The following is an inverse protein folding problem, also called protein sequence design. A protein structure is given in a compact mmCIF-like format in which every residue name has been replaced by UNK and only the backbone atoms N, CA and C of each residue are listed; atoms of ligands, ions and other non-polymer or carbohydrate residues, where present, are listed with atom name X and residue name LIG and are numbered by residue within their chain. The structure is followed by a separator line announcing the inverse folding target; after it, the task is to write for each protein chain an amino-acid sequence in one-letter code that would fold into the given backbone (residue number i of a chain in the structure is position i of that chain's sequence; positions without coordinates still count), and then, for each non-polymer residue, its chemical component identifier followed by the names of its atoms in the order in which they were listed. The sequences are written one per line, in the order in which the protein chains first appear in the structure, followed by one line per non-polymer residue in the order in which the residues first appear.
data_IF_904391762524
#
_entry.id   IF_904391762524
#
_cell.length_a   1.000
_cell.length_b   1.000
_cell.length_c   1.000
_cell.angle_alpha   90.00
_cell.angle_beta   90.00
_cell.angle_gamma   90.00
#
_symmetry.space_group_name_H-M   'P 1'
#
loop_
_entity.id
_entity.type
_entity.pdbx_description
1 polymer ?
#
# COMPACT_ATOMS: atom_id res chain seq x y z
N UNK A 1 13.02 -13.04 3.89
CA UNK A 1 13.26 -12.69 2.76
C UNK A 1 14.13 -11.38 2.53
N UNK A 2 15.53 -11.93 2.35
CA UNK A 2 16.36 -10.96 2.29
C UNK A 2 16.93 -10.52 0.77
N UNK A 3 16.82 -9.12 0.54
CA UNK A 3 17.27 -8.37 -0.83
C UNK A 3 16.30 -8.27 -1.36
N UNK A 4 14.96 -7.60 -0.85
CA UNK A 4 13.93 -7.12 -1.57
C UNK A 4 14.15 -5.53 -0.91
N UNK A 5 14.47 -4.56 -2.24
CA UNK A 5 14.76 -3.28 -1.84
C UNK A 5 12.91 -2.49 -2.64
N UNK A 6 12.38 -1.54 -2.19
CA UNK A 6 10.95 -0.92 -2.59
C UNK A 6 11.65 0.13 -2.63
N UNK A 7 11.72 0.56 -3.75
CA UNK A 7 11.94 2.17 -4.14
C UNK A 7 10.38 2.90 -4.55
N UNK A 8 10.05 3.96 -2.88
CA UNK A 8 9.04 4.85 -2.97
C UNK A 8 9.42 6.21 -3.81
N UNK A 9 8.14 6.73 -4.25
CA UNK A 9 7.82 8.05 -4.18
C UNK A 9 7.15 8.81 -3.40
N UNK A 10 7.39 10.25 -2.88
CA UNK A 10 6.83 10.49 -1.59
C UNK A 10 5.82 11.08 -2.31
N UNK A 11 4.56 10.76 -1.93
CA UNK A 11 3.38 11.56 -1.99
C UNK A 11 2.52 11.28 -1.49
N UNK A 12 1.11 12.12 -1.14
CA UNK A 12 0.03 11.83 -0.39
C UNK A 12 -1.27 11.93 -0.81
N UNK A 13 -1.29 11.35 -2.25
CA UNK A 13 -2.47 10.82 -2.68
C UNK A 13 -2.33 9.70 -3.57
N UNK A 14 -3.15 9.15 -4.27
CA UNK A 14 -2.89 7.77 -4.87
C UNK A 14 -4.29 8.00 -6.22
N UNK A 15 -4.62 7.12 -6.94
CA UNK A 15 -5.20 6.97 -8.12
C UNK A 15 -5.27 5.57 -8.17
N UNK A 16 -6.65 4.85 -8.41
CA UNK A 16 -7.40 3.66 -8.56
C UNK A 16 -5.55 2.53 -9.22
N UNK A 17 -5.19 1.70 -8.69
CA UNK A 17 -4.17 0.45 -9.16
C UNK A 17 -3.17 0.51 -9.08
N UNK A 18 -2.62 2.41 -8.25
CA UNK A 18 -1.41 1.96 -7.68
C UNK A 18 -0.87 1.61 -6.27
N UNK A 19 0.10 0.85 -6.41
CA UNK A 19 0.49 0.25 -5.18
C UNK A 19 1.75 1.61 -4.45
N UNK A 20 0.79 1.60 -3.10
CA UNK A 20 1.24 2.63 -2.45
C UNK A 20 1.36 2.00 -1.08
N UNK A 21 2.21 3.01 -0.67
CA UNK A 21 2.37 2.56 1.50
C UNK A 21 1.66 3.46 1.98
N UNK A 22 0.38 2.52 2.85
CA UNK A 22 -0.24 3.22 3.70
C UNK A 22 0.22 3.04 4.67
N UNK A 23 -0.56 4.15 5.34
CA UNK A 23 -0.37 4.40 6.96
C UNK A 23 -1.87 3.86 7.50
N UNK A 24 -1.74 2.52 7.81
CA UNK A 24 -3.43 2.40 8.84
C UNK A 24 -3.00 2.79 10.31
N UNK A 25 -4.25 2.77 10.79
CA UNK A 25 -4.14 3.21 12.15
C UNK A 25 -4.89 2.18 12.95
N UNK A 26 -4.46 1.92 14.20
CA UNK A 26 -5.16 0.50 15.02
C UNK A 26 -4.71 1.30 16.73
N UNK A 27 -4.11 -0.28 16.92
CA UNK A 27 -3.37 -0.31 18.28
C UNK A 27 -2.16 0.60 18.24
N UNK A 28 -1.32 0.17 17.07
CA UNK A 28 -0.49 0.78 16.52
C UNK A 28 -0.81 1.22 14.99
N UNK A 29 0.19 2.11 14.66
CA UNK A 29 0.09 2.92 13.20
C UNK A 29 1.43 1.93 12.59
N UNK A 30 0.33 1.52 11.02
CA UNK A 30 1.27 0.23 10.61
C UNK A 30 1.39 1.01 8.88
N UNK A 31 2.82 0.91 8.45
CA UNK A 31 2.73 1.17 6.99
C UNK A 31 2.54 -0.33 6.63
N UNK A 32 1.91 0.11 5.24
CA UNK A 32 1.55 -1.50 4.91
C UNK A 32 1.52 -1.38 3.19
N UNK A 33 1.97 -2.07 2.43
CA UNK A 33 2.12 -1.90 0.77
C UNK A 33 0.73 -2.84 0.03
N UNK A 34 0.13 -1.70 -0.45
CA UNK A 34 -1.23 -2.03 -0.78
C UNK A 34 -1.76 -1.87 -2.05
N UNK A 35 -2.33 -2.68 -3.40
CA UNK A 35 -2.83 -1.81 -4.46
C UNK A 35 -4.37 -0.78 -3.61
N UNK A 36 -4.31 0.70 -4.56
CA UNK A 36 -5.11 1.32 -3.98
C UNK A 36 -6.08 1.55 -4.67
N UNK A 37 -7.45 1.60 -4.09
CA UNK A 37 -8.83 1.88 -5.09
C UNK A 37 -9.54 2.74 -4.49
N UNK A 38 -10.04 3.50 -4.76
CA UNK A 38 -10.94 4.55 -4.15
C UNK A 38 -12.57 4.43 -5.02
N UNK A 39 -13.19 3.63 -3.79
CA UNK A 39 -14.92 3.43 -4.52
C UNK A 39 -15.94 3.95 -3.91
N UNK A 40 -17.20 3.85 -3.93
CA UNK A 40 -18.25 4.50 -3.39
C UNK A 40 -18.02 4.90 -2.05
N UNK A 41 -17.76 6.44 -2.10
CA UNK A 41 -17.50 6.98 -0.29
C UNK A 41 -16.78 5.73 0.47
N UNK A 42 -15.89 4.72 0.17
CA UNK A 42 -14.81 4.75 1.07
C UNK A 42 -13.10 4.07 -0.39
N UNK A 43 -12.30 3.59 0.35
CA UNK A 43 -11.32 3.08 0.21
C UNK A 43 -10.73 1.42 0.30
N UNK A 44 -10.67 0.93 -0.94
CA UNK A 44 -10.09 -0.39 -0.58
C UNK A 44 -8.97 -0.79 -0.83
N UNK A 45 -7.76 -1.41 0.05
CA UNK A 45 -6.46 -1.72 -0.03
C UNK A 45 -6.36 -2.89 -0.30
N UNK A 46 -6.40 -2.96 -1.09
CA UNK A 46 -6.16 -4.63 -1.93
C UNK A 46 -4.83 -4.94 -1.80
N UNK A 47 -5.04 -6.34 -0.75
CA UNK A 47 -3.10 -6.98 -0.81
C UNK A 47 -2.32 -7.86 -1.67
N UNK A 48 -1.50 -8.08 -2.19
CA UNK A 48 -1.07 -8.99 -3.01
C UNK A 48 -1.34 -10.36 -2.68
N UNK A 49 -1.57 -10.64 -1.77
CA UNK A 49 -1.83 -11.77 -1.45
C UNK A 49 -3.32 -12.09 -1.34
N UNK A 50 -4.16 -13.03 -2.40
CA UNK A 50 -5.35 -13.30 -2.38
C UNK A 50 -5.89 -13.85 -1.36
N UNK A 51 -5.07 -14.52 -0.31
CA UNK A 51 -5.89 -15.30 0.48
C UNK A 51 -6.21 -14.10 1.79
N UNK A 52 -5.75 -12.83 1.61
CA UNK A 52 -5.79 -12.22 2.42
C UNK A 52 -6.95 -11.61 2.30
N UNK A 53 -7.84 -10.60 3.26
CA UNK A 53 -9.18 -9.93 2.90
C UNK A 53 -8.69 -8.78 2.68
N UNK A 54 -9.38 -7.46 1.72
CA UNK A 54 -8.88 -5.95 1.26
C UNK A 54 -9.57 -5.65 2.66
N UNK A 55 -8.66 -4.49 3.21
CA UNK A 55 -9.15 -3.45 3.74
C UNK A 55 -9.77 -2.34 3.28
N UNK A 56 -10.82 -1.85 3.82
CA UNK A 56 -12.10 -1.19 4.03
C UNK A 56 -12.14 -0.26 4.78
N UNK A 57 -11.83 0.87 4.41
CA UNK A 57 -11.60 2.41 4.99
C UNK A 57 -12.02 3.38 4.19
N UNK A 58 -13.04 4.33 5.27
CA UNK A 58 -13.26 5.80 4.77
C UNK A 58 -12.71 6.77 4.72
N UNK A 59 -10.92 6.65 5.19
CA UNK A 59 -10.13 7.57 4.61
C UNK A 59 -8.88 7.18 5.03
N UNK A 60 -7.37 7.04 4.26
CA UNK A 60 -6.09 6.44 4.35
C UNK A 60 -5.29 7.59 4.79
N UNK A 61 -4.25 7.46 4.59
CA UNK A 61 -2.96 8.56 5.19
C UNK A 61 -2.03 7.85 3.83
N UNK A 62 -1.82 8.63 2.53
CA UNK A 62 -0.57 7.85 1.81
C UNK A 62 0.66 8.26 2.22
N UNK A 63 1.93 7.48 2.72
CA UNK A 63 3.06 7.70 2.65
C UNK A 63 3.85 8.13 1.04
N UNK A 64 3.26 6.98 0.47
CA UNK A 64 4.20 6.88 -1.28
C UNK A 64 3.20 5.73 -1.94
N UNK A 65 3.93 5.97 -3.09
CA UNK A 65 3.76 5.42 -4.03
C UNK A 65 4.74 4.53 -4.11
N UNK A 66 4.53 2.70 -4.65
CA UNK A 66 5.64 2.10 -5.14
C UNK A 66 6.26 2.11 -6.18
N UNK A 67 7.22 2.83 -6.72
CA UNK A 67 7.51 2.94 -8.30
C UNK A 67 8.23 1.61 -8.52
N UNK A 68 9.11 0.56 -7.57
CA UNK A 68 9.51 0.15 -8.21
C UNK A 68 9.98 -1.25 -6.72
N UNK A 69 10.45 -2.83 -6.98
CA UNK A 69 11.15 -3.46 -6.43
C UNK A 69 12.40 -3.70 -7.06
N UNK A 70 13.52 -4.37 -6.14
CA UNK A 70 14.48 -4.34 -6.77
C UNK A 70 14.71 -5.97 -5.32
N UNK A 71 15.54 -6.75 -6.31
CA UNK A 71 15.95 -7.93 -5.56
C UNK A 71 17.20 -8.21 -6.12
N UNK A 72 17.73 -8.56 -4.85
CA UNK A 72 19.31 -9.31 -5.65
C UNK A 72 19.73 -10.46 -4.86
N UNK A 73 20.76 -11.24 -5.29
CA UNK A 73 20.71 -11.94 -4.85
C UNK A 73 22.43 -12.34 -4.18
N UNK A 74 22.47 -12.78 -3.36
CA UNK A 74 23.98 -13.18 -2.83
C UNK A 74 23.87 -14.49 -2.77
#
# INVERSE_FOLDING_TARGET
MDGDLILVEEQNTARNGEIVVAMVDGFETEATVKTFYKENGHIRLQPENDTMSPIIVNDVRIAGKVKGVFRYFS
#
